data_IF_114232124019
#
_entry.id   IF_114232124019
#
_cell.length_a   1.000
_cell.length_b   1.000
_cell.length_c   1.000
_cell.angle_alpha   90.00
_cell.angle_beta   90.00
_cell.angle_gamma   90.00
#
_symmetry.space_group_name_H-M   'P 1'
#
loop_
_entity.id
_entity.type
_entity.pdbx_description
1 polymer ?
#
# COMPACT_ATOMS: atom_id res chain seq x y z
N UNK A 1 -32.46 7.21 -2.65
CA UNK A 1 -30.83 7.94 -2.33
C UNK A 1 -30.31 7.11 -1.48
N UNK A 2 -29.39 6.56 -2.03
CA UNK A 2 -28.01 5.61 -1.05
C UNK A 2 -26.94 6.49 -0.41
N UNK A 3 -27.34 7.03 0.90
CA UNK A 3 -26.42 8.08 1.63
C UNK A 3 -25.20 7.03 1.32
N UNK A 4 -24.17 6.79 1.14
CA UNK A 4 -22.93 6.22 0.67
C UNK A 4 -22.18 7.07 2.05
N UNK A 5 -22.08 6.07 3.45
CA UNK A 5 -21.50 6.37 4.02
C UNK A 5 -20.22 6.41 4.03
N UNK A 6 -19.12 6.94 4.07
CA UNK A 6 -17.49 7.41 3.35
C UNK A 6 -17.06 6.53 5.29
N UNK A 7 -16.36 5.33 4.73
CA UNK A 7 -15.83 4.46 5.73
C UNK A 7 -14.76 5.59 7.01
N UNK A 8 -14.68 5.25 7.98
CA UNK A 8 -13.83 6.26 8.95
C UNK A 8 -12.82 5.36 9.60
N UNK A 9 -11.65 5.53 9.65
CA UNK A 9 -10.39 4.93 10.57
C UNK A 9 -10.31 6.07 11.51
N UNK A 10 -10.01 5.24 12.79
CA UNK A 10 -9.29 5.85 14.02
C UNK A 10 -8.71 5.12 14.58
N UNK A 11 -7.25 5.75 15.04
CA UNK A 11 -6.66 4.79 16.33
C UNK A 11 -7.84 5.04 17.32
N UNK A 12 -7.25 3.70 18.51
CA UNK A 12 -8.18 3.64 19.68
C UNK A 12 -7.26 2.90 20.28
N UNK A 13 -6.93 2.92 21.54
CA UNK A 13 -6.28 2.60 22.65
C UNK A 13 -6.85 1.96 23.61
N UNK A 14 -6.76 0.52 24.52
CA UNK A 14 -7.37 -0.25 25.02
C UNK A 14 -6.35 -0.57 26.71
N UNK A 15 -6.20 0.26 27.48
CA UNK A 15 -5.51 0.25 28.51
C UNK A 15 -5.91 -1.80 28.99
N UNK A 16 -4.68 -1.80 29.31
CA UNK A 16 -4.61 -3.12 30.57
C UNK A 16 -5.23 -3.70 31.74
N UNK A 17 -5.81 -4.80 31.52
CA UNK A 17 -6.60 -5.51 33.00
C UNK A 17 -5.59 -5.25 34.50
N UNK A 18 -4.49 -5.21 33.81
CA UNK A 18 -3.25 -5.36 34.78
C UNK A 18 -2.96 -4.35 35.03
N UNK A 19 -2.74 -3.31 36.20
CA UNK A 19 -2.36 -1.90 36.39
C UNK A 19 -0.57 -2.34 36.27
N UNK A 20 0.04 -1.08 35.77
CA UNK A 20 0.74 -1.14 35.19
C UNK A 20 1.56 -1.80 34.07
N UNK A 21 0.81 -2.18 33.50
CA UNK A 21 1.57 -3.03 32.12
C UNK A 21 0.53 -2.58 30.72
N UNK A 22 1.17 -2.29 29.71
CA UNK A 22 1.14 -2.08 28.21
C UNK A 22 -0.80 -2.13 28.23
N UNK A 23 -1.39 -1.08 28.02
CA UNK A 23 -2.47 -1.53 26.53
C UNK A 23 -1.87 -1.24 25.45
N UNK A 24 -3.14 -2.12 24.67
CA UNK A 24 -3.08 -2.10 22.75
C UNK A 24 -3.20 -1.17 22.37
N UNK A 25 -2.73 -0.39 21.03
CA UNK A 25 -3.01 0.03 19.84
C UNK A 25 -3.77 -0.67 18.74
N UNK A 26 -5.05 0.02 18.47
CA UNK A 26 -5.98 -0.96 17.32
C UNK A 26 -6.11 0.07 16.75
N UNK A 27 -6.96 -0.28 15.79
CA UNK A 27 -7.50 0.72 14.66
C UNK A 27 -9.16 0.46 14.51
N UNK A 28 -9.94 1.17 14.83
CA UNK A 28 -10.86 1.10 14.44
C UNK A 28 -11.46 1.47 13.00
N UNK A 29 -12.27 1.17 12.47
CA UNK A 29 -12.66 0.73 11.39
C UNK A 29 -14.39 1.05 10.87
N UNK A 30 -15.15 2.16 10.93
CA UNK A 30 -16.32 2.26 11.14
C UNK A 30 -17.17 2.54 9.35
N UNK A 31 -17.74 1.43 8.75
CA UNK A 31 -18.52 1.63 7.76
C UNK A 31 -20.44 1.06 7.83
N UNK A 32 -21.19 1.86 7.05
CA UNK A 32 -22.48 1.44 7.34
C UNK A 32 -22.99 1.00 8.80
N UNK A 33 -23.11 1.74 9.80
CA UNK A 33 -22.95 1.40 11.08
C UNK A 33 -22.24 -0.24 11.46
N UNK A 34 -21.38 -0.79 11.03
CA UNK A 34 -20.88 -1.60 11.46
C UNK A 34 -19.09 -0.80 11.97
N UNK A 35 -19.09 -1.66 13.41
CA UNK A 35 -17.57 -1.19 13.35
C UNK A 35 -16.61 -2.71 13.42
N UNK A 36 -15.33 -2.68 13.07
CA UNK A 36 -14.38 -3.36 13.17
C UNK A 36 -12.77 -2.98 13.66
N UNK A 37 -12.31 -4.07 14.34
CA UNK A 37 -11.25 -3.61 15.06
C UNK A 37 -10.02 -4.19 14.26
N UNK A 38 -8.61 -3.97 14.10
CA UNK A 38 -7.62 -4.08 13.55
C UNK A 38 -6.76 -4.00 14.22
N UNK A 39 -5.85 -5.24 15.20
CA UNK A 39 -4.38 -5.08 15.74
C UNK A 39 -3.66 -4.52 15.12
N UNK A 40 -2.50 -4.01 15.70
CA UNK A 40 -1.87 -3.36 15.29
C UNK A 40 -0.71 -3.77 15.79
N UNK A 41 -0.58 -4.75 16.61
CA UNK A 41 0.50 -5.58 17.35
C UNK A 41 0.92 -4.65 18.35
N UNK A 42 1.49 -2.80 18.35
CA UNK A 42 1.91 -1.71 19.31
C UNK A 42 0.94 -1.89 20.50
N UNK A 43 2.08 -1.72 21.71
CA UNK A 43 1.81 -1.59 23.08
C UNK A 43 2.60 -0.40 23.32
N UNK A 44 1.29 0.22 24.32
CA UNK A 44 2.06 1.85 25.22
C UNK A 44 1.27 1.48 26.40
N UNK A 45 2.13 2.56 27.43
CA UNK A 45 0.89 2.81 28.82
C UNK A 45 -0.31 3.95 28.46
N UNK A 46 -0.70 3.65 29.65
CA UNK A 46 -1.59 4.75 29.27
C UNK A 46 -1.24 5.90 29.37
N UNK A 47 -0.47 6.79 30.39
CA UNK A 47 0.48 7.44 30.58
C UNK A 47 0.81 8.20 29.03
N UNK A 48 0.96 7.76 28.15
CA UNK A 48 1.36 7.75 27.36
C UNK A 48 0.05 7.90 25.56
N UNK A 49 -0.57 8.42 26.21
CA UNK A 49 -2.37 8.01 25.07
C UNK A 49 -2.95 9.45 25.70
N UNK A 50 -2.78 10.26 24.69
CA UNK A 50 -4.07 11.40 25.00
C UNK A 50 -5.00 10.69 24.26
N UNK A 51 -6.33 10.62 25.06
CA UNK A 51 -7.76 10.17 24.75
C UNK A 51 -8.37 10.84 24.00
N UNK A 52 -8.34 12.00 24.45
CA UNK A 52 -8.87 13.42 23.37
C UNK A 52 -8.31 13.67 22.55
N UNK A 53 -7.70 13.60 22.30
CA UNK A 53 -6.38 13.98 20.53
C UNK A 53 -6.55 12.84 19.95
N UNK A 54 -6.42 11.82 20.66
CA UNK A 54 -6.01 10.05 19.89
C UNK A 54 -4.79 10.10 19.23
N UNK A 55 -4.00 10.72 20.18
CA UNK A 55 -2.32 10.76 19.87
C UNK A 55 -1.55 10.38 20.98
N UNK A 56 0.12 9.48 20.34
CA UNK A 56 0.85 8.94 21.11
C UNK A 56 1.30 10.33 22.01
N UNK A 57 1.59 10.37 23.32
CA UNK A 57 2.49 11.84 24.01
C UNK A 57 3.65 11.08 23.99
N UNK A 58 4.38 11.50 23.73
CA UNK A 58 6.11 11.29 23.76
C UNK A 58 6.83 11.73 25.28
N UNK A 59 7.74 10.35 25.65
CA UNK A 59 7.98 10.94 27.17
C UNK A 59 9.74 11.61 26.80
N UNK A 60 9.34 12.60 27.47
CA UNK A 60 10.27 13.65 27.59
C UNK A 60 11.65 13.24 28.22
N UNK A 61 11.47 12.24 28.85
CA UNK A 61 12.64 12.19 29.96
C UNK A 61 13.48 10.80 29.65
N UNK A 62 13.18 9.90 28.83
CA UNK A 62 13.44 8.20 28.43
C UNK A 62 13.25 8.14 26.96
N UNK A 63 14.86 8.83 26.91
CA UNK A 63 15.40 8.60 25.44
C UNK A 63 15.09 7.51 24.78
N UNK A 64 15.12 6.16 25.00
CA UNK A 64 14.58 4.76 24.45
C UNK A 64 13.28 4.76 24.11
N UNK A 65 12.47 4.78 25.04
CA UNK A 65 11.22 4.70 24.93
C UNK A 65 10.26 6.02 24.22
N UNK A 66 11.17 7.15 24.20
CA UNK A 66 10.84 8.35 23.17
C UNK A 66 10.87 7.90 21.73
N UNK A 67 12.31 7.25 21.35
CA UNK A 67 12.30 6.45 19.96
C UNK A 67 11.44 5.48 19.73
N UNK A 68 11.11 4.81 20.31
CA UNK A 68 10.33 3.52 20.43
C UNK A 68 8.64 4.51 19.89
N UNK A 69 8.23 5.19 21.09
CA UNK A 69 6.96 6.06 20.99
C UNK A 69 6.72 6.50 19.28
N UNK A 70 7.68 7.36 19.15
CA UNK A 70 7.84 8.00 17.41
C UNK A 70 7.89 6.62 16.36
N UNK A 71 8.86 5.40 16.82
CA UNK A 71 8.47 4.64 15.63
C UNK A 71 6.97 4.03 15.46
N UNK A 72 6.60 3.87 16.51
CA UNK A 72 4.75 3.79 16.81
C UNK A 72 3.99 4.61 15.92
N UNK A 73 4.19 5.73 16.48
CA UNK A 73 3.81 7.15 15.80
C UNK A 73 3.86 7.06 14.41
N UNK A 74 4.92 6.66 13.81
CA UNK A 74 5.26 6.67 12.26
C UNK A 74 4.21 5.78 11.57
N UNK A 75 4.53 4.24 12.18
CA UNK A 75 4.03 3.00 11.82
C UNK A 75 2.93 3.25 11.62
N UNK A 76 2.06 3.84 12.77
CA UNK A 76 0.40 4.01 13.21
C UNK A 76 0.37 4.79 11.65
N UNK A 77 0.77 5.94 11.47
CA UNK A 77 0.47 6.82 10.22
C UNK A 77 0.54 6.05 9.08
N UNK A 78 1.65 5.27 8.55
CA UNK A 78 2.05 4.54 7.83
C UNK A 78 0.67 3.62 7.00
N UNK A 79 0.28 2.52 8.04
CA UNK A 79 -1.22 1.90 8.52
C UNK A 79 -1.88 2.54 8.31
N UNK A 80 -1.98 3.75 8.87
CA UNK A 80 -3.79 4.75 8.67
C UNK A 80 -3.96 5.18 6.89
N UNK A 81 -2.44 5.28 6.43
CA UNK A 81 -2.58 5.71 5.30
C UNK A 81 -2.96 4.89 4.27
N UNK A 82 -2.39 3.74 4.97
CA UNK A 82 -2.94 2.35 3.94
C UNK A 82 -3.96 2.55 3.95
N UNK A 83 -5.03 2.28 5.06
CA UNK A 83 -6.07 1.87 5.56
C UNK A 83 -6.90 3.22 4.32
N UNK A 84 -6.56 4.15 4.83
CA UNK A 84 -7.72 5.46 3.83
C UNK A 84 -7.41 5.44 2.65
N UNK A 85 -6.26 4.84 1.61
CA UNK A 85 -5.83 4.54 0.72
C UNK A 85 -7.05 3.47 -0.52
N UNK A 86 -7.09 2.23 0.64
CA UNK A 86 -8.01 1.19 0.25
C UNK A 86 -9.53 1.87 0.51
N UNK A 87 -9.86 2.51 1.57
CA UNK A 87 -11.22 3.12 1.47
C UNK A 87 -11.49 4.25 0.15
N UNK A 88 -10.87 5.23 0.03
CA UNK A 88 -10.76 5.84 -0.94
C UNK A 88 -10.95 5.19 -2.57
N UNK A 89 -10.06 3.95 -2.73
CA UNK A 89 -10.28 2.94 -4.04
C UNK A 89 -11.26 2.01 -4.46
N UNK A 90 -12.24 1.90 -2.82
CA UNK A 90 -13.48 1.34 -2.82
C UNK A 90 -14.46 2.41 -3.00
N UNK A 91 -14.52 3.25 -2.47
CA UNK A 91 -15.25 4.34 -2.74
C UNK A 91 -15.49 4.94 -4.18
N UNK A 92 -14.63 4.91 -4.70
CA UNK A 92 -14.01 5.20 -6.74
C UNK A 92 -14.84 4.31 -7.10
N UNK A 93 -14.75 2.95 -7.10
CA UNK A 93 -15.35 1.81 -7.91
C UNK A 93 -17.36 1.97 -7.97
N UNK A 94 -17.81 3.08 -6.98
CA UNK A 94 -19.36 2.84 -6.69
C UNK A 94 -20.03 1.75 -6.29
N UNK A 95 -19.19 0.67 -5.75
CA UNK A 95 -19.70 -0.37 -5.55
C UNK A 95 -20.20 -0.31 -3.94
N UNK A 96 -21.30 -1.37 -3.43
CA UNK A 96 -20.85 -1.61 -2.42
C UNK A 96 -20.36 -2.21 -1.73
N UNK A 97 -19.33 -1.91 -0.61
CA UNK A 97 -18.83 -2.38 0.32
C UNK A 97 -18.69 -2.67 1.51
N UNK A 98 -18.56 -3.51 2.47
CA UNK A 98 -18.68 -3.90 3.70
C UNK A 98 -17.30 -3.76 4.61
N UNK A 99 -17.41 -3.58 5.79
CA UNK A 99 -16.15 -2.91 6.47
C UNK A 99 -15.08 -4.43 6.36
N UNK A 100 -15.99 -5.56 6.62
CA UNK A 100 -15.19 -7.09 6.53
C UNK A 100 -14.28 -6.62 4.99
N UNK A 101 -14.59 -6.81 4.13
CA UNK A 101 -13.73 -6.31 2.83
C UNK A 101 -12.99 -4.70 2.75
N UNK A 102 -12.81 -3.90 3.75
CA UNK A 102 -11.20 -3.55 4.10
C UNK A 102 -10.58 -4.08 4.91
N UNK A 103 -11.19 -4.85 6.06
CA UNK A 103 -10.05 -5.56 6.91
C UNK A 103 -9.43 -6.72 6.38
N UNK A 104 -9.77 -7.44 5.12
CA UNK A 104 -9.82 -8.36 4.43
C UNK A 104 -8.26 -8.05 3.79
N UNK A 105 -8.15 -6.96 2.48
CA UNK A 105 -7.81 -5.62 2.26
C UNK A 105 -6.61 -5.78 2.56
N UNK A 106 -6.58 -5.29 4.24
CA UNK A 106 -5.61 -4.57 4.78
C UNK A 106 -4.78 -5.83 5.12
N UNK A 107 -5.55 -7.01 5.57
CA UNK A 107 -4.43 -8.06 5.83
C UNK A 107 -4.28 -9.15 5.13
N UNK A 108 -4.04 -8.81 3.59
CA UNK A 108 -3.44 -8.96 2.37
C UNK A 108 -2.58 -9.21 2.68
N UNK A 109 -2.08 -10.16 2.01
CA UNK A 109 -0.25 -10.07 2.20
C UNK A 109 0.24 -9.24 1.79
N UNK A 110 1.24 -8.29 1.61
CA UNK A 110 1.92 -7.66 0.70
C UNK A 110 2.58 -8.41 0.01
N UNK A 111 2.70 -8.59 -1.24
CA UNK A 111 3.65 -9.04 -2.10
C UNK A 111 4.99 -8.45 -1.76
N UNK A 112 5.54 -9.57 -0.85
CA UNK A 112 6.86 -9.11 -0.52
C UNK A 112 7.62 -8.57 -2.01
N UNK A 113 7.46 -9.11 -2.80
CA UNK A 113 7.73 -8.82 -4.29
C UNK A 113 8.00 -7.13 -4.59
N UNK A 114 8.59 -6.76 -5.40
CA UNK A 114 8.59 -5.75 -6.04
C UNK A 114 7.75 -5.61 -7.33
N UNK A 115 7.71 -4.42 -8.08
CA UNK A 115 7.62 -4.58 -9.23
C UNK A 115 8.16 -5.18 -10.34
N UNK A 116 8.92 -5.14 -10.52
CA UNK A 116 10.04 -6.17 -10.83
C UNK A 116 9.67 -7.85 -11.23
N UNK A 117 9.97 -8.49 -9.79
CA UNK A 117 9.59 -9.26 -9.25
C UNK A 117 8.20 -10.06 -10.11
N UNK A 118 7.36 -8.71 -9.49
CA UNK A 118 5.65 -9.46 -10.06
C UNK A 118 5.69 -9.22 -11.38
N UNK A 119 6.39 -8.85 -11.97
CA UNK A 119 6.12 -8.92 -13.97
C UNK A 119 6.90 -9.98 -14.47
N UNK A 120 7.79 -10.31 -13.82
CA UNK A 120 8.47 -11.60 -13.74
C UNK A 120 7.43 -12.72 -13.32
N UNK A 121 7.25 -12.96 -12.75
CA UNK A 121 5.99 -14.08 -12.10
C UNK A 121 5.04 -13.70 -13.37
N UNK A 122 4.41 -12.77 -13.92
CA UNK A 122 3.27 -12.48 -14.76
C UNK A 122 3.57 -13.23 -16.06
N UNK A 123 4.94 -12.87 -16.94
CA UNK A 123 5.53 -12.61 -17.67
C UNK A 123 6.03 -14.72 -18.12
N UNK A 124 6.23 -15.16 -16.80
CA UNK A 124 6.09 -16.89 -16.75
C UNK A 124 4.37 -17.22 -16.75
N UNK A 125 3.67 -16.80 -15.98
CA UNK A 125 2.46 -16.90 -16.03
C UNK A 125 2.12 -17.53 -17.39
N UNK A 126 1.82 -16.10 -18.31
CA UNK A 126 1.35 -15.93 -19.93
C UNK A 126 2.09 -17.17 -20.59
N UNK A 127 3.63 -17.35 -20.36
CA UNK A 127 4.11 -18.08 -21.06
C UNK A 127 3.56 -19.74 -20.92
N UNK A 128 3.55 -20.18 -19.76
CA UNK A 128 2.90 -21.08 -19.79
C UNK A 128 1.15 -21.98 -19.95
N UNK A 129 0.79 -20.58 -20.03
CA UNK A 129 -0.92 -19.92 -20.72
C UNK A 129 -0.84 -20.36 -22.39
N UNK A 130 0.29 -20.50 -22.77
CA UNK A 130 0.22 -20.67 -24.20
C UNK A 130 0.59 -19.02 -24.91
N UNK A 131 0.55 -18.02 -24.15
CA UNK A 131 0.51 -16.24 -24.79
C UNK A 131 2.01 -15.72 -24.96
N UNK A 132 2.92 -16.59 -25.54
CA UNK A 132 4.14 -16.64 -25.65
C UNK A 132 4.52 -14.70 -26.00
N UNK A 133 3.80 -14.38 -27.16
CA UNK A 133 3.81 -13.09 -27.71
C UNK A 133 4.01 -11.79 -26.73
N UNK A 134 3.00 -12.06 -25.86
CA UNK A 134 2.12 -11.30 -24.67
C UNK A 134 3.91 -11.27 -23.88
N UNK A 135 4.04 -12.20 -23.58
CA UNK A 135 4.57 -12.54 -22.34
C UNK A 135 6.38 -11.71 -22.98
N UNK A 136 6.78 -12.32 -24.12
CA UNK A 136 8.02 -11.80 -24.97
C UNK A 136 7.47 -10.22 -24.88
N UNK A 137 6.64 -9.84 -25.49
CA UNK A 137 6.55 -8.47 -25.40
C UNK A 137 6.66 -7.96 -23.81
N UNK A 138 6.29 -7.97 -22.79
CA UNK A 138 6.01 -7.59 -21.40
C UNK A 138 7.90 -7.98 -20.64
N UNK A 139 8.40 -8.58 -21.50
CA UNK A 139 9.88 -9.14 -21.02
C UNK A 139 10.82 -8.17 -21.18
N UNK A 140 10.66 -7.67 -22.79
CA UNK A 140 11.33 -6.45 -23.97
C UNK A 140 11.40 -5.23 -22.48
N UNK A 141 9.74 -4.81 -22.40
CA UNK A 141 9.66 -3.66 -21.56
C UNK A 141 10.50 -3.79 -20.03
N UNK A 142 9.70 -4.80 -19.39
CA UNK A 142 10.45 -5.31 -18.63
C UNK A 142 12.15 -5.31 -18.34
N UNK A 143 13.01 -5.26 -19.40
CA UNK A 143 14.14 -5.64 -19.34
C UNK A 143 14.55 -3.95 -19.68
N UNK A 144 14.17 -3.34 -20.11
CA UNK A 144 14.03 -1.88 -20.40
C UNK A 144 14.06 -0.70 -19.03
N UNK A 145 12.63 -1.40 -18.42
CA UNK A 145 12.28 -1.09 -16.99
C UNK A 145 13.70 -1.13 -15.72
N UNK A 146 14.33 -2.23 -15.99
CA UNK A 146 15.36 -2.56 -14.87
C UNK A 146 16.15 -2.10 -15.10
N UNK A 147 16.70 -1.67 -16.52
CA UNK A 147 18.24 -0.89 -16.82
C UNK A 147 17.37 0.53 -16.00
N UNK A 148 16.23 1.27 -16.36
CA UNK A 148 16.42 2.41 -16.20
C UNK A 148 16.44 2.50 -14.29
N UNK A 149 15.88 1.32 -13.67
CA UNK A 149 16.30 1.13 -12.11
C UNK A 149 17.17 0.66 -11.41
N UNK A 150 18.14 0.77 -12.72
CA UNK A 150 20.11 -0.02 -12.20
C UNK A 150 19.82 -1.23 -11.41
N UNK A 151 18.78 -2.40 -12.16
CA UNK A 151 18.69 -3.45 -11.61
C UNK A 151 17.63 -3.43 -9.77
N UNK A 152 17.33 -2.57 -9.51
CA UNK A 152 17.08 -2.48 -8.38
C UNK A 152 15.73 -3.18 -8.56
N UNK A 153 14.54 -3.58 -7.56
CA UNK A 153 13.34 -3.89 -7.36
C UNK A 153 12.94 -2.43 -6.37
N UNK A 154 11.10 -1.97 -6.77
CA UNK A 154 10.57 -1.16 -6.36
C UNK A 154 9.35 -1.62 -6.22
N UNK A 155 8.47 -1.24 -4.51
CA UNK A 155 7.50 -1.88 -4.12
C UNK A 155 6.39 -1.43 -5.18
N UNK A 156 4.88 -2.20 -5.49
CA UNK A 156 4.06 -1.58 -6.11
C UNK A 156 4.08 -0.68 -6.29
N UNK A 157 3.73 0.11 -4.81
CA UNK A 157 3.15 1.45 -4.70
C UNK A 157 3.74 2.29 -4.78
N UNK A 158 5.08 2.39 -4.96
CA UNK A 158 6.38 3.14 -5.45
C UNK A 158 5.79 3.35 -7.04
N UNK A 159 5.28 2.84 -8.00
CA UNK A 159 5.26 3.32 -9.19
C UNK A 159 3.87 3.89 -9.83
N UNK A 160 4.39 5.11 -9.07
CA UNK A 160 3.47 6.43 -9.32
C UNK A 160 3.58 6.85 -10.98
N UNK A 161 2.84 7.87 -10.70
CA UNK A 161 3.15 9.12 -11.95
C UNK A 161 4.49 9.93 -12.46
N UNK A 162 5.04 9.82 -11.22
CA UNK A 162 6.04 10.62 -11.26
C UNK A 162 7.39 9.94 -11.90
N UNK A 163 7.47 8.44 -11.44
CA UNK A 163 8.16 7.39 -11.80
C UNK A 163 7.71 7.15 -13.21
N UNK A 164 6.76 7.21 -13.87
CA UNK A 164 6.49 6.49 -14.78
C UNK A 164 6.95 8.00 -16.26
N UNK A 165 6.84 9.33 -15.50
CA UNK A 165 7.07 10.21 -16.40
C UNK A 165 8.91 10.29 -16.30
N UNK A 166 9.61 10.02 -14.85
CA UNK A 166 11.26 9.92 -15.29
C UNK A 166 11.46 8.56 -16.37
N UNK A 167 10.56 7.51 -16.10
CA UNK A 167 11.29 6.94 -17.16
C UNK A 167 11.20 7.22 -18.81
N UNK A 168 9.96 7.46 -19.32
CA UNK A 168 9.88 7.96 -20.08
C UNK A 168 10.86 8.77 -20.68
N UNK A 169 11.19 9.86 -19.60
CA UNK A 169 12.53 11.24 -20.06
C UNK A 169 13.24 10.30 -19.97
N UNK A 170 14.02 9.22 -19.36
CA UNK A 170 15.18 8.61 -19.91
C UNK A 170 15.33 7.73 -20.99
N UNK A 171 14.12 6.94 -21.53
CA UNK A 171 13.76 6.71 -22.92
C UNK A 171 14.40 7.41 -23.92
N UNK A 172 13.83 8.60 -23.65
CA UNK A 172 13.90 9.81 -24.57
C UNK A 172 15.57 10.28 -24.77
N UNK A 173 15.99 10.44 -23.91
CA UNK A 173 17.42 11.12 -23.73
C UNK A 173 18.51 9.74 -23.99
N UNK A 174 18.11 8.51 -24.22
CA UNK A 174 18.81 7.35 -24.46
C UNK A 174 18.42 7.12 -25.91
N UNK A 175 18.05 8.02 -26.72
CA UNK A 175 18.02 8.00 -28.13
C UNK A 175 16.23 7.20 -28.46
N UNK A 176 15.71 7.07 -27.80
CA UNK A 176 14.64 5.70 -28.30
C UNK A 176 13.19 6.38 -28.81
N UNK A 177 13.28 6.16 -30.39
CA UNK A 177 12.01 6.78 -30.96
C UNK A 177 11.13 6.64 -30.77
N UNK A 178 9.96 8.00 -30.76
CA UNK A 178 8.28 8.62 -29.73
C UNK A 178 7.64 7.18 -29.61
N UNK A 179 7.31 6.43 -30.99
CA UNK A 179 6.77 5.07 -31.36
C UNK A 179 7.23 4.07 -30.30
N UNK A 180 8.38 3.94 -30.43
CA UNK A 180 8.97 2.71 -29.24
C UNK A 180 8.39 3.19 -27.95
N UNK A 181 8.94 4.32 -27.46
CA UNK A 181 8.25 4.76 -26.03
C UNK A 181 7.35 5.00 -25.88
N UNK A 182 6.23 5.38 -26.81
CA UNK A 182 4.80 4.62 -26.72
C UNK A 182 4.39 3.46 -26.31
N UNK A 183 5.18 2.40 -26.91
CA UNK A 183 5.11 1.22 -26.98
C UNK A 183 5.41 0.88 -25.52
N UNK A 184 6.55 1.05 -24.94
CA UNK A 184 7.49 0.57 -23.79
C UNK A 184 5.88 1.59 -22.70
N UNK A 185 5.55 2.64 -22.74
CA UNK A 185 4.85 3.32 -21.49
C UNK A 185 3.51 2.37 -21.78
N UNK A 186 2.46 1.63 -22.67
CA UNK A 186 1.73 1.22 -22.56
C UNK A 186 1.70 -0.09 -22.49
N UNK A 187 3.08 -0.67 -22.60
CA UNK A 187 3.43 -2.18 -21.90
C UNK A 187 3.25 -1.83 -20.59
N UNK A 188 4.10 -1.15 -19.68
CA UNK A 188 4.39 -0.94 -18.26
C UNK A 188 2.90 -0.81 -17.90
N UNK A 189 2.36 -0.12 -18.24
CA UNK A 189 1.04 0.68 -17.70
C UNK A 189 -0.18 -0.95 -17.63
N UNK A 190 0.21 -1.88 -18.78
CA UNK A 190 -0.59 -2.78 -18.86
C UNK A 190 -0.06 -3.84 -18.04
N UNK A 191 1.19 -3.80 -17.73
CA UNK A 191 1.53 -4.67 -16.38
C UNK A 191 1.26 -4.32 -14.95
N UNK A 192 1.26 -2.97 -14.94
CA UNK A 192 0.78 -2.45 -13.41
C UNK A 192 -0.58 -2.08 -13.03
N UNK A 193 -1.25 -2.16 -14.48
CA UNK A 193 -2.85 -2.66 -14.22
C UNK A 193 -2.98 -4.15 -14.05
N UNK A 194 -1.68 -4.97 -14.15
CA UNK A 194 -2.62 -6.61 -13.72
C UNK A 194 -2.10 -6.69 -12.57
N UNK A 195 -1.13 -5.52 -11.57
CA UNK A 195 -1.42 -6.07 -10.15
C UNK A 195 -2.58 -5.05 -9.57
N UNK A 196 -2.87 -3.84 -9.90
CA UNK A 196 -4.32 -3.26 -9.95
C UNK A 196 -5.03 -4.64 -9.68
N UNK A 197 -5.77 -5.28 -10.83
CA UNK A 197 -6.39 -6.23 -10.81
C UNK A 197 -6.22 -7.10 -10.07
N UNK A 198 -5.22 -7.76 -9.51
CA UNK A 198 -4.85 -8.44 -8.27
C UNK A 198 -4.86 -8.00 -6.41
N UNK A 199 -5.13 -6.66 -7.16
CA UNK A 199 -5.42 -6.09 -5.66
C UNK A 199 -3.55 -5.94 -4.80
N UNK A 200 -2.69 -5.83 -5.77
CA UNK A 200 -1.50 -6.09 -4.90
C UNK A 200 -1.27 -4.41 -4.96
N UNK A 201 -1.93 -3.55 -5.25
CA UNK A 201 -1.59 -2.28 -5.30
C UNK A 201 -2.60 -1.38 -5.32
N UNK A 202 -2.69 -0.25 -5.43
CA UNK A 202 -3.84 0.66 -5.49
C UNK A 202 -4.07 1.50 -7.11
#
# INVERSE_FOLDING_TARGET
>A
YYINFMATVKVKFRASSKPGKEGTLFFQVIHGRVTRQIATGYKIFEREWDAAGSEIILADNEPLRRDYLLSVKEALAAESSKLKGIIARLDKTGDNYSVEKIVELSNAPKSDDGFIAFAQRLTGQLKQIGKKRTADTYTTVLNSFKRFQKEQDLPLDDVDSALVMEYETWLKENGICKNTVSFYMRNLRAIYNRAVEKELTA
#
